data_IF_801056238515
#
_entry.id   IF_801056238515
#
_cell.length_a   1.000
_cell.length_b   1.000
_cell.length_c   1.000
_cell.angle_alpha   90.00
_cell.angle_beta   90.00
_cell.angle_gamma   90.00
#
_symmetry.space_group_name_H-M   'P 1'
#
loop_
_entity.id
_entity.type
_entity.pdbx_description
1 polymer ?
#
# COMPACT_ATOMS: atom_id res chain seq x y z
N UNK A 1 -8.98 1.77 10.43
CA UNK A 1 -8.18 1.57 12.10
C UNK A 1 -7.20 1.07 12.08
N UNK A 2 -6.41 1.90 13.47
CA UNK A 2 -5.09 0.67 13.58
C UNK A 2 -5.15 -0.42 14.90
N UNK A 3 -4.84 -1.69 13.86
CA UNK A 3 -5.01 -2.33 14.64
C UNK A 3 -3.61 -3.70 15.06
N UNK A 4 -3.32 -3.62 16.73
CA UNK A 4 -2.02 -4.29 17.17
C UNK A 4 -2.40 -5.53 17.88
N UNK A 5 -2.11 -6.53 17.67
CA UNK A 5 -2.66 -7.78 18.22
C UNK A 5 -3.89 -8.05 18.48
N UNK A 6 -4.70 -7.77 17.72
CA UNK A 6 -5.92 -7.64 17.28
C UNK A 6 -6.77 -6.66 18.49
N UNK A 7 -6.23 -6.02 18.94
CA UNK A 7 -6.94 -4.65 19.63
C UNK A 7 -6.84 -3.37 18.66
N UNK A 8 -7.86 -2.37 18.72
CA UNK A 8 -8.18 -1.53 17.92
C UNK A 8 -7.49 -0.72 18.89
N UNK A 9 -6.02 0.16 18.35
CA UNK A 9 -5.65 1.33 19.17
C UNK A 9 -6.38 2.83 19.03
N UNK A 10 -6.39 2.89 17.54
CA UNK A 10 -7.53 3.94 16.60
C UNK A 10 -8.02 3.69 15.37
N UNK A 11 -9.11 4.90 15.48
CA UNK A 11 -9.64 4.66 13.98
C UNK A 11 -10.50 6.56 13.69
N UNK A 12 -10.90 6.04 12.55
CA UNK A 12 -11.55 7.33 12.44
C UNK A 12 -12.75 6.93 11.60
N UNK A 13 -13.26 8.02 11.24
CA UNK A 13 -14.58 8.08 10.57
C UNK A 13 -15.02 8.96 9.78
N UNK A 14 -14.94 9.14 8.30
CA UNK A 14 -15.09 10.06 7.24
C UNK A 14 -16.23 9.83 6.76
N UNK A 15 -16.65 11.10 5.94
CA UNK A 15 -17.54 11.06 5.13
C UNK A 15 -17.14 10.58 3.34
N UNK A 16 -15.74 10.51 3.52
CA UNK A 16 -14.86 10.71 2.38
C UNK A 16 -15.60 9.21 1.32
N UNK A 17 -15.42 9.07 0.07
CA UNK A 17 -15.85 8.08 -0.63
C UNK A 17 -14.98 7.10 -0.64
N UNK A 18 -13.46 7.67 -0.54
CA UNK A 18 -12.26 7.29 -0.41
C UNK A 18 -11.79 7.33 0.89
N UNK A 19 -11.03 6.13 1.49
CA UNK A 19 -10.54 5.99 2.53
C UNK A 19 -8.88 6.39 2.74
N UNK A 20 -8.28 6.20 1.61
CA UNK A 20 -6.99 6.91 1.25
C UNK A 20 -6.56 7.76 1.88
N UNK A 21 -7.06 8.95 1.93
CA UNK A 21 -6.46 10.41 2.73
C UNK A 21 -7.16 9.94 3.52
N UNK A 22 -7.50 9.08 4.49
CA UNK A 22 -8.27 9.23 5.72
C UNK A 22 -7.19 8.28 6.65
N UNK A 23 -6.22 7.01 6.10
CA UNK A 23 -4.81 7.02 6.48
C UNK A 23 -4.32 7.76 8.35
N UNK A 24 -3.88 9.00 7.29
CA UNK A 24 -3.20 10.17 8.13
C UNK A 24 -3.84 10.44 9.35
N UNK A 25 -5.32 11.06 9.45
CA UNK A 25 -6.43 10.68 10.55
C UNK A 25 -5.87 9.78 11.74
N UNK A 26 -6.00 8.44 11.32
CA UNK A 26 -5.55 7.27 11.72
C UNK A 26 -4.36 7.21 12.91
N UNK A 27 -3.62 7.57 12.33
CA UNK A 27 -2.55 7.64 12.34
C UNK A 27 -2.27 8.59 13.75
N UNK A 28 -2.41 9.98 12.87
CA UNK A 28 -2.28 11.21 13.98
C UNK A 28 -3.24 10.46 15.42
N UNK A 29 -4.71 9.94 15.22
CA UNK A 29 -5.35 9.65 16.59
C UNK A 29 -4.89 8.86 17.04
N UNK A 30 -4.06 8.09 16.72
CA UNK A 30 -3.11 7.25 17.43
C UNK A 30 -1.77 7.72 18.27
N UNK A 31 -1.12 8.60 17.28
CA UNK A 31 -0.04 9.88 18.17
C UNK A 31 -0.96 10.79 19.45
N UNK A 32 -1.93 10.81 18.92
CA UNK A 32 -2.73 11.84 20.16
C UNK A 32 -3.51 11.20 21.68
N UNK A 33 -3.23 9.97 21.57
CA UNK A 33 -3.79 8.91 22.48
C UNK A 33 -2.38 8.33 22.70
N UNK A 34 -1.28 8.19 22.24
CA UNK A 34 -0.28 7.75 23.12
C UNK A 34 1.06 9.04 23.04
N UNK A 35 1.39 9.65 22.88
CA UNK A 35 2.39 10.21 22.58
C UNK A 35 3.47 9.52 21.32
N UNK A 36 3.11 8.76 20.66
CA UNK A 36 3.77 8.38 19.72
C UNK A 36 3.44 7.89 18.35
N UNK A 37 3.89 7.70 17.08
CA UNK A 37 3.95 6.82 15.84
C UNK A 37 4.43 5.26 16.13
N UNK A 38 3.64 4.56 15.86
CA UNK A 38 3.78 2.89 15.43
C UNK A 38 4.96 3.19 14.65
N UNK A 39 6.16 2.02 15.37
CA UNK A 39 7.31 2.03 14.75
C UNK A 39 6.88 1.38 12.97
N UNK A 40 6.22 0.75 12.82
CA UNK A 40 5.80 0.03 11.16
C UNK A 40 4.27 0.01 10.89
N UNK A 41 4.19 -0.03 9.65
CA UNK A 41 2.95 0.42 9.01
C UNK A 41 2.58 -0.69 7.89
N UNK A 42 1.77 -1.57 7.75
CA UNK A 42 0.68 -1.90 6.63
C UNK A 42 -0.44 -1.58 6.71
N UNK A 43 -0.69 -1.57 4.84
CA UNK A 43 -2.04 -0.91 4.68
C UNK A 43 -2.29 -1.85 3.55
N UNK A 44 -3.24 -1.93 3.03
CA UNK A 44 -3.38 -2.60 1.28
C UNK A 44 -3.39 -1.29 0.70
N UNK A 45 -3.27 -1.65 -0.90
CA UNK A 45 -2.59 -1.27 -1.96
C UNK A 45 -3.01 0.33 -2.49
N UNK A 46 -4.19 0.55 -1.96
CA UNK A 46 -5.12 1.81 -1.77
C UNK A 46 -4.46 2.84 -1.60
N UNK A 47 -3.67 2.47 0.06
CA UNK A 47 -3.01 3.42 0.54
C UNK A 47 -1.88 3.48 0.45
N UNK A 48 -1.10 3.15 -0.99
CA UNK A 48 0.44 3.40 -0.85
C UNK A 48 0.42 4.83 -1.86
N UNK A 49 0.31 5.49 -1.61
CA UNK A 49 0.27 6.80 -2.42
C UNK A 49 1.21 7.54 -1.77
N UNK A 50 1.72 9.14 -2.73
CA UNK A 50 2.93 10.02 -2.71
C UNK A 50 2.59 10.57 -1.11
N UNK A 51 1.49 11.16 -1.05
CA UNK A 51 1.08 11.82 0.33
C UNK A 51 0.84 10.84 1.40
N UNK A 52 0.50 9.58 1.04
CA UNK A 52 1.08 8.80 2.73
C UNK A 52 2.66 8.52 2.84
N UNK A 53 3.37 7.95 1.90
CA UNK A 53 4.07 7.58 1.89
C UNK A 53 5.14 8.77 2.49
N UNK A 54 4.93 10.20 2.40
CA UNK A 54 5.90 11.03 2.90
C UNK A 54 5.48 11.45 4.18
N UNK A 55 4.19 11.05 4.60
CA UNK A 55 4.09 11.49 5.51
C UNK A 55 4.38 10.04 6.84
N UNK A 56 4.43 8.95 6.38
CA UNK A 56 5.13 7.90 7.38
C UNK A 56 6.69 8.26 7.80
N UNK A 57 7.22 9.09 6.11
CA UNK A 57 8.43 8.90 5.74
C UNK A 57 9.28 10.29 6.86
N UNK A 58 8.39 10.92 6.98
CA UNK A 58 8.87 12.30 8.01
C UNK A 58 8.47 12.16 9.48
N UNK A 59 7.39 10.75 9.78
CA UNK A 59 7.87 10.53 11.03
C UNK A 59 8.51 9.45 11.36
N UNK A 60 8.88 9.20 10.80
CA UNK A 60 10.08 8.23 10.73
C UNK A 60 9.54 6.68 10.80
N UNK A 61 8.46 5.91 10.41
CA UNK A 61 7.42 5.01 10.01
C UNK A 61 8.00 4.37 9.48
N UNK A 62 8.46 2.82 9.46
CA UNK A 62 8.45 1.53 8.71
C UNK A 62 7.47 1.21 7.72
N UNK A 63 7.88 1.71 6.25
CA UNK A 63 6.65 1.48 5.36
C UNK A 63 7.23 -0.06 4.93
N UNK A 64 5.28 -0.48 5.51
CA UNK A 64 5.16 -1.98 5.15
C UNK A 64 3.71 -1.45 4.34
N UNK A 65 3.28 -0.59 3.47
CA UNK A 65 1.90 -0.33 2.81
C UNK A 65 2.03 -0.88 0.97
N UNK A 66 1.33 -1.78 0.98
CA UNK A 66 1.08 -2.19 -0.73
C UNK A 66 1.43 -0.78 -1.82
N UNK A 67 1.69 -0.16 -2.59
CA UNK A 67 1.01 0.05 -3.47
C UNK A 67 0.13 -0.40 -5.06
N UNK A 68 -0.54 0.83 -5.97
CA UNK A 68 -1.44 0.30 -6.38
C UNK A 68 -1.25 -1.20 -7.49
N UNK A 69 0.05 -0.92 -8.34
CA UNK A 69 0.32 -2.06 -9.42
C UNK A 69 1.49 -2.95 -7.88
N UNK A 70 1.26 -2.93 -6.63
CA UNK A 70 1.85 -3.96 -6.09
C UNK A 70 1.28 -5.74 -6.52
N UNK A 71 0.44 -5.96 -6.58
CA UNK A 71 -0.16 -7.46 -7.17
C UNK A 71 0.14 -7.53 -8.49
N UNK A 72 0.24 -6.51 -9.22
CA UNK A 72 0.77 -6.86 -10.64
C UNK A 72 1.94 -7.35 -10.97
N UNK A 73 2.83 -6.25 -10.39
CA UNK A 73 4.34 -6.67 -10.31
C UNK A 73 4.72 -8.08 -9.60
N UNK A 74 3.92 -8.18 -8.52
CA UNK A 74 4.30 -9.63 -7.69
C UNK A 74 3.85 -10.70 -8.70
N UNK A 75 2.76 -10.85 -9.13
CA UNK A 75 2.31 -11.77 -9.49
C UNK A 75 2.86 -12.05 -11.48
N UNK A 76 3.28 -11.30 -11.73
CA UNK A 76 3.71 -10.93 -13.47
C UNK A 76 2.84 -10.50 -14.29
N UNK A 77 1.39 -10.26 -13.81
CA UNK A 77 0.52 -10.25 -14.89
C UNK A 77 0.17 -8.57 -15.28
N UNK A 78 0.15 -7.79 -14.25
CA UNK A 78 0.23 -6.42 -14.86
C UNK A 78 1.32 -5.72 -14.11
N UNK A 79 2.36 -5.87 -14.31
CA UNK A 79 3.61 -4.86 -13.76
C UNK A 79 3.36 -3.83 -14.57
N UNK A 80 4.20 -2.86 -14.05
CA UNK A 80 5.21 -1.66 -14.09
C UNK A 80 5.69 -1.49 -15.47
N UNK A 81 5.62 -0.95 -16.19
CA UNK A 81 6.20 -0.94 -17.72
C UNK A 81 7.57 -0.37 -17.23
N UNK A 82 8.11 0.10 -15.83
CA UNK A 82 9.63 0.62 -15.93
C UNK A 82 9.58 0.65 -14.87
N UNK A 83 11.36 0.70 -14.06
CA UNK A 83 12.04 0.51 -12.81
C UNK A 83 12.30 2.02 -12.56
N UNK A 84 12.46 2.34 -11.81
CA UNK A 84 13.35 3.63 -11.24
C UNK A 84 14.90 3.12 -11.31
N UNK A 85 15.94 3.84 -11.78
CA UNK A 85 17.68 3.34 -11.55
C UNK A 85 18.12 3.92 -10.48
N UNK A 86 19.90 3.74 -9.99
CA UNK A 86 19.89 4.69 -8.67
C UNK A 86 20.43 5.77 -9.54
N UNK A 87 20.47 6.11 -10.60
CA UNK A 87 21.00 7.19 -11.54
C UNK A 87 19.89 8.28 -11.61
N UNK A 88 18.66 7.81 -11.09
CA UNK A 88 17.71 8.20 -11.23
C UNK A 88 16.32 8.60 -12.99
N UNK A 89 17.63 7.84 -14.00
CA UNK A 89 16.80 7.05 -14.84
C UNK A 89 15.54 5.99 -14.73
N UNK A 90 14.94 6.12 -15.63
CA UNK A 90 14.31 5.05 -16.09
C UNK A 90 14.72 3.85 -16.68
N UNK A 91 14.36 2.46 -16.79
CA UNK A 91 14.54 1.70 -17.11
C UNK A 91 13.32 0.43 -17.75
N UNK A 92 13.15 0.49 -18.69
CA UNK A 92 11.77 -0.05 -19.40
C UNK A 92 11.35 -2.06 -19.07
N UNK A 93 11.25 -2.36 -19.06
CA UNK A 93 11.17 -3.79 -19.23
C UNK A 93 11.60 -4.30 -20.17
N UNK A 94 11.80 -3.83 -21.46
CA UNK A 94 12.48 -4.35 -22.13
C UNK A 94 14.68 -3.98 -21.99
N UNK A 95 14.59 -3.50 -21.07
CA UNK A 95 16.00 -3.24 -20.63
C UNK A 95 16.30 -1.72 -21.14
N UNK A 96 15.67 -1.02 -22.12
CA UNK A 96 15.96 0.30 -22.42
C UNK A 96 15.96 1.92 -21.69
N UNK A 97 16.63 2.18 -21.73
CA UNK A 97 17.22 3.71 -20.47
C UNK A 97 16.23 4.89 -21.39
N UNK A 98 15.13 5.12 -20.58
CA UNK A 98 14.13 6.19 -20.60
C UNK A 98 15.23 7.85 -20.78
N UNK A 99 14.97 8.71 -21.96
CA UNK A 99 16.01 9.93 -21.49
C UNK A 99 14.83 10.90 -21.44
N UNK A 100 14.86 11.59 -20.06
CA UNK A 100 14.39 12.80 -19.56
C UNK A 100 13.92 14.09 -20.50
N UNK A 101 13.19 14.61 -20.79
CA UNK A 101 12.33 15.41 -21.94
C UNK A 101 11.87 15.90 -21.70
N UNK A 102 11.62 17.43 -22.03
CA UNK A 102 10.56 18.46 -21.94
C UNK A 102 9.79 18.35 -23.52
N UNK A 103 8.28 18.55 -22.80
CA UNK A 103 7.48 17.99 -24.33
C UNK A 103 7.29 19.79 -24.27
N UNK A 104 7.15 20.39 -25.77
CA UNK A 104 6.64 21.65 -25.75
C UNK A 104 5.52 21.65 -25.38
N UNK A 105 4.54 22.88 -24.96
CA UNK A 105 2.71 22.76 -24.83
C UNK A 105 2.38 21.60 -24.28
N UNK A 106 3.00 20.73 -23.28
CA UNK A 106 2.62 19.60 -22.59
C UNK A 106 3.26 19.76 -21.07
N UNK A 107 2.04 19.76 -19.75
CA UNK A 107 2.77 19.88 -18.53
C UNK A 107 2.36 18.46 -17.85
N UNK A 108 3.07 17.74 -17.22
CA UNK A 108 3.06 16.86 -16.57
C UNK A 108 1.32 16.75 -15.50
N UNK A 109 0.50 16.34 -15.57
CA UNK A 109 -0.31 15.87 -14.48
C UNK A 109 -0.76 16.05 -13.17
N UNK A 110 0.72 15.01 -13.10
CA UNK A 110 1.28 15.19 -11.98
C UNK A 110 1.87 15.85 -11.18
N UNK A 111 1.68 17.18 -10.36
CA UNK A 111 2.53 17.55 -9.20
C UNK A 111 4.38 16.86 -9.10
N UNK A 112 5.35 17.51 -9.83
CA UNK A 112 6.61 16.98 -9.36
C UNK A 112 6.85 15.89 -10.50
N UNK A 113 5.96 15.84 -11.25
CA UNK A 113 6.18 14.82 -12.60
C UNK A 113 7.04 15.04 -13.42
N UNK A 114 8.48 14.37 -14.05
CA UNK A 114 8.98 14.74 -15.22
C UNK A 114 8.42 13.78 -16.36
N UNK A 115 9.09 13.84 -17.66
CA UNK A 115 8.79 12.98 -18.91
C UNK A 115 9.82 12.30 -19.27
N UNK A 116 9.62 10.60 -19.50
CA UNK A 116 11.27 10.35 -19.69
C UNK A 116 10.25 9.54 -21.41
N UNK A 117 11.21 9.37 -22.10
CA UNK A 117 10.85 9.43 -23.25
C UNK A 117 12.00 7.89 -23.63
N UNK A 118 11.40 6.80 -24.20
CA UNK A 118 11.83 5.53 -24.39
C UNK A 118 11.48 5.04 -26.34
N UNK A 119 12.69 4.93 -26.78
CA UNK A 119 12.68 4.72 -28.49
C UNK A 119 12.56 3.11 -28.51
N UNK A 120 12.59 2.55 -29.67
CA UNK A 120 12.48 1.00 -30.21
C UNK A 120 11.45 0.32 -29.46
N UNK A 121 10.11 1.23 -29.67
CA UNK A 121 9.22 0.43 -29.03
C UNK A 121 7.98 -0.27 -29.98
N UNK A 122 8.68 -0.30 -31.69
CA UNK A 122 8.11 -1.05 -32.34
C UNK A 122 8.62 -2.20 -32.74
N UNK A 123 10.13 -2.79 -32.47
CA UNK A 123 10.47 -4.07 -32.27
C UNK A 123 10.29 -4.60 -31.16
N UNK A 124 9.81 -3.92 -29.86
CA UNK A 124 10.08 -4.13 -28.28
C UNK A 124 9.10 -5.61 -28.47
N UNK A 125 9.70 -6.44 -27.92
CA UNK A 125 8.93 -7.83 -27.30
C UNK A 125 7.79 -7.68 -26.18
N UNK A 126 7.62 -6.47 -25.35
CA UNK A 126 6.47 -6.52 -24.56
C UNK A 126 5.66 -4.83 -25.43
N UNK A 127 5.73 -4.56 -26.51
CA UNK A 127 5.10 -3.72 -27.32
C UNK A 127 3.59 -4.10 -27.29
N UNK A 128 2.95 -5.03 -27.41
CA UNK A 128 1.53 -5.13 -27.16
C UNK A 128 0.61 -5.10 -25.52
N UNK A 129 1.77 -5.15 -24.86
CA UNK A 129 1.48 -5.27 -23.31
C UNK A 129 1.44 -2.69 -22.94
N UNK A 130 2.80 -3.02 -23.18
CA UNK A 130 3.23 -1.03 -23.01
C UNK A 130 2.53 -0.55 -23.90
N UNK A 131 1.98 -0.91 -25.12
CA UNK A 131 1.36 0.25 -26.14
C UNK A 131 -0.17 0.41 -26.06
N UNK A 132 -0.81 -0.93 -25.51
CA UNK A 132 -1.84 -1.53 -25.62
C UNK A 132 -2.93 0.04 -25.21
N UNK A 133 -2.77 1.48 -24.37
CA UNK A 133 -3.77 1.82 -24.31
C UNK A 133 -2.86 3.13 -25.05
N UNK A 134 -1.69 3.61 -25.44
CA UNK A 134 -1.76 4.51 -26.72
C UNK A 134 -2.66 5.06 -27.36
N UNK A 135 -3.38 5.92 -28.03
CA UNK A 135 -4.06 6.07 -29.05
C UNK A 135 -3.20 5.96 -30.39
N UNK A 136 -1.70 6.60 -30.72
CA UNK A 136 -0.84 6.27 -31.53
C UNK A 136 0.01 5.18 -31.69
N UNK A 137 0.02 4.16 -32.39
CA UNK A 137 -0.13 2.61 -31.75
C UNK A 137 1.18 2.74 -33.04
N UNK A 138 1.60 3.47 -33.97
CA UNK A 138 2.26 3.37 -34.90
C UNK A 138 3.81 3.98 -34.41
N UNK A 139 3.70 5.01 -33.33
CA UNK A 139 4.89 5.49 -32.55
C UNK A 139 6.26 4.66 -32.48
N UNK A 140 7.26 4.86 -32.63
CA UNK A 140 7.98 3.99 -31.91
C UNK A 140 8.78 4.39 -31.00
N UNK A 141 8.07 4.87 -30.07
CA UNK A 141 8.74 5.85 -28.62
C UNK A 141 7.37 5.33 -27.55
N UNK A 142 7.84 5.74 -26.48
CA UNK A 142 6.35 5.80 -25.41
C UNK A 142 6.85 6.92 -24.50
N UNK A 143 5.93 7.53 -24.15
CA UNK A 143 6.92 8.43 -23.35
C UNK A 143 6.06 8.44 -21.72
N UNK A 144 6.75 8.06 -21.00
CA UNK A 144 6.36 8.08 -19.53
C UNK A 144 6.28 9.53 -18.47
N UNK A 145 5.58 9.65 -17.75
CA UNK A 145 5.16 10.59 -16.79
C UNK A 145 5.56 10.10 -15.36
N UNK A 146 6.61 10.52 -14.82
CA UNK A 146 6.98 9.83 -13.34
C UNK A 146 7.09 10.81 -12.24
N UNK A 147 6.41 10.37 -10.99
CA UNK A 147 7.24 11.13 -10.05
C UNK A 147 8.15 10.66 -9.52
N UNK A 148 9.45 10.88 -9.94
CA UNK A 148 10.82 9.94 -9.35
C UNK A 148 10.65 9.76 -7.12
N UNK A 149 10.25 10.40 -6.46
CA UNK A 149 9.80 10.19 -5.51
C UNK A 149 9.04 9.12 -5.06
N UNK A 150 8.39 9.56 -5.75
CA UNK A 150 7.12 7.81 -5.67
C UNK A 150 7.63 6.65 -6.03
N UNK A 151 8.36 6.40 -7.28
CA UNK A 151 8.99 5.45 -7.43
C UNK A 151 10.15 4.82 -6.03
N UNK A 152 11.00 5.96 -5.21
CA UNK A 152 11.96 5.13 -4.44
C UNK A 152 10.91 4.87 -3.78
N UNK A 153 9.90 5.71 -2.95
CA UNK A 153 8.92 4.88 -1.68
C UNK A 153 8.55 3.53 -2.54
N UNK A 154 8.08 3.13 -3.95
CA UNK A 154 7.70 1.78 -3.80
C UNK A 154 8.59 1.04 -3.79
N UNK A 155 9.97 1.36 -4.48
CA UNK A 155 11.33 0.46 -3.87
C UNK A 155 11.38 -0.04 -2.47
N UNK A 156 11.67 1.35 -1.87
CA UNK A 156 11.23 1.24 -0.03
C UNK A 156 10.54 -0.41 0.70
N UNK A 157 8.78 0.36 -0.13
CA UNK A 157 8.16 -0.78 -0.08
C UNK A 157 8.33 -2.00 -0.52
N UNK A 158 9.04 -2.35 -1.42
CA UNK A 158 8.84 -3.73 -1.80
C UNK A 158 9.70 -4.11 -1.82
N UNK A 159 11.28 -3.64 -1.57
CA UNK A 159 12.05 -4.37 -0.43
C UNK A 159 11.79 -4.28 0.96
N UNK A 160 11.03 -4.09 1.44
CA UNK A 160 9.96 -3.97 3.30
C UNK A 160 9.62 -5.30 2.79
N UNK A 161 8.50 -5.54 2.01
CA UNK A 161 7.52 -6.49 1.82
C UNK A 161 7.72 -7.70 1.34
N UNK A 162 9.28 -7.76 1.12
CA UNK A 162 9.65 -8.80 -0.09
C UNK A 162 10.45 -9.47 1.24
N UNK A 163 10.59 -9.03 2.07
CA UNK A 163 11.57 -9.88 3.47
C UNK A 163 10.58 -10.36 4.31
N UNK A 164 11.53 -11.63 5.04
CA UNK A 164 10.57 -12.14 5.69
C UNK A 164 9.68 -12.04 6.81
N UNK A 165 10.61 -10.91 7.53
CA UNK A 165 9.84 -10.19 8.38
C UNK A 165 8.41 -9.36 7.60
N UNK A 166 8.35 -8.45 6.55
CA UNK A 166 7.48 -8.02 5.34
C UNK A 166 6.15 -9.31 4.96
N UNK A 167 6.79 -10.59 4.87
CA UNK A 167 6.06 -11.54 4.81
C UNK A 167 5.09 -12.17 5.82
N UNK A 168 5.71 -11.47 6.93
CA UNK A 168 4.87 -11.83 8.42
C UNK A 168 3.83 -10.72 9.14
N UNK A 169 4.24 -9.63 8.65
CA UNK A 169 3.84 -8.48 8.50
C UNK A 169 2.48 -8.77 7.74
N UNK A 170 2.39 -8.82 6.33
CA UNK A 170 1.18 -9.09 5.52
C UNK A 170 0.23 -10.12 5.91
N UNK A 171 0.67 -11.30 6.02
CA UNK A 171 -0.03 -12.57 6.53
C UNK A 171 -0.86 -12.14 7.98
N UNK A 172 -0.02 -11.86 8.91
CA UNK A 172 -0.49 -11.15 10.19
C UNK A 172 -1.69 -10.34 10.08
N UNK A 173 -0.98 -8.91 9.57
CA UNK A 173 -2.12 -8.09 9.33
C UNK A 173 -4.08 -8.66 8.14
N UNK A 174 -3.59 -9.15 7.60
CA UNK A 174 -4.80 -9.78 7.30
C UNK A 174 -5.56 -10.75 8.49
N UNK A 175 -4.79 -11.73 8.78
CA UNK A 175 -5.78 -11.94 9.79
C UNK A 175 -6.22 -11.20 11.62
N UNK A 176 -5.46 -10.32 11.36
CA UNK A 176 -5.96 -9.09 12.44
C UNK A 176 -6.97 -8.18 12.27
N UNK A 177 -7.04 -7.71 10.65
CA UNK A 177 -8.28 -6.69 10.67
C UNK A 177 -9.45 -7.62 9.95
N UNK A 178 -9.52 -9.07 9.49
CA UNK A 178 -10.32 -10.01 8.73
C UNK A 178 -10.71 -10.05 10.31
N UNK A 179 -9.94 -10.40 11.52
CA UNK A 179 -10.86 -11.27 13.03
C UNK A 179 -11.46 -9.65 13.61
N UNK A 180 -10.69 -8.77 13.99
CA UNK A 180 -11.51 -7.86 14.49
C UNK A 180 -12.62 -7.19 13.48
N UNK A 181 -12.80 -7.29 12.17
CA UNK A 181 -14.13 -7.10 11.74
C UNK A 181 -14.91 -7.96 11.43
N UNK A 182 -14.65 -9.38 11.23
CA UNK A 182 -15.66 -10.22 11.60
C UNK A 182 -16.31 -10.64 13.10
N UNK A 183 -15.85 -10.31 13.74
CA UNK A 183 -16.33 -10.30 15.83
C UNK A 183 -17.09 -9.07 15.48
N UNK A 184 -16.61 -7.70 15.01
CA UNK A 184 -17.68 -6.56 15.00
C UNK A 184 -19.47 -6.77 14.09
N UNK A 185 -18.69 -7.52 12.98
CA UNK A 185 -19.75 -7.62 11.90
C UNK A 185 -20.80 -8.92 12.17
N UNK A 186 -20.25 -10.12 12.57
CA UNK A 186 -20.86 -11.50 12.75
C UNK A 186 -21.46 -11.76 14.04
N UNK A 187 -20.47 -11.76 15.30
CA UNK A 187 -21.10 -11.89 16.58
C UNK A 187 -21.48 -10.45 17.04
N UNK A 188 -21.27 -9.39 17.26
CA UNK A 188 -22.23 -8.28 17.43
C UNK A 188 -22.87 -8.04 16.72
N UNK A 189 -23.48 -8.54 15.65
CA UNK A 189 -24.26 -8.21 14.50
C UNK A 189 -24.25 -7.01 13.87
N UNK A 190 -23.17 -6.28 13.97
CA UNK A 190 -23.50 -4.52 13.64
C UNK A 190 -22.69 -4.31 12.33
N UNK A 191 -24.12 -4.73 11.39
CA UNK A 191 -23.64 -4.44 9.84
C UNK A 191 -23.85 -3.07 9.40
N UNK A 192 -25.12 -2.46 10.16
CA UNK A 192 -25.28 -1.35 9.73
C UNK A 192 -25.01 -0.43 11.31
N UNK A 193 -24.73 1.15 10.84
CA UNK A 193 -24.31 2.36 12.07
C UNK A 193 -26.06 2.09 12.33
N UNK A 194 -26.70 2.54 13.80
CA UNK A 194 -28.14 2.67 14.09
C UNK A 194 -27.75 4.43 14.33
N UNK A 195 -26.84 4.92 14.75
CA UNK A 195 -26.83 6.41 14.72
C UNK A 195 -26.29 7.08 13.01
N UNK A 196 -27.37 8.46 13.08
CA UNK A 196 -26.82 9.48 12.28
C UNK A 196 -25.82 10.83 12.64
N UNK A 197 -25.47 11.23 11.49
CA UNK A 197 -24.44 11.82 11.68
C UNK A 197 -22.89 11.85 12.50
N UNK A 198 -21.83 12.48 12.02
CA UNK A 198 -20.62 11.85 11.95
C UNK A 198 -19.77 11.63 13.54
N UNK A 199 -20.48 12.42 14.83
CA UNK A 199 -20.37 12.50 15.74
C UNK A 199 -20.80 11.08 16.44
N UNK A 200 -22.06 10.98 16.11
CA UNK A 200 -22.86 9.88 17.19
C UNK A 200 -22.70 8.51 16.15
N UNK A 201 -22.10 8.69 15.02
CA UNK A 201 -21.70 7.47 14.24
C UNK A 201 -19.91 6.98 14.90
N UNK A 202 -19.37 8.16 15.12
CA UNK A 202 -18.03 7.91 15.65
C UNK A 202 -18.28 6.94 16.96
N UNK A 203 -19.00 8.05 18.01
CA UNK A 203 -19.26 7.64 18.93
C UNK A 203 -19.96 5.93 19.03
N UNK A 204 -20.29 5.64 18.25
CA UNK A 204 -20.75 4.42 18.03
C UNK A 204 -20.27 3.78 17.81
N UNK A 205 -18.98 4.05 17.42
CA UNK A 205 -17.61 2.73 16.09
C UNK A 205 -16.88 3.21 17.83
N UNK A 206 -16.59 4.11 18.27
CA UNK A 206 -15.71 3.91 19.70
C UNK A 206 -15.93 3.09 20.64
N UNK A 207 -17.61 2.68 20.79
CA UNK A 207 -18.17 1.89 22.16
C UNK A 207 -18.21 0.54 21.44
N UNK A 208 -18.24 0.21 20.14
CA UNK A 208 -17.92 -1.12 19.74
C UNK A 208 -15.73 -1.78 19.40
N UNK A 209 -14.91 -0.94 19.48
CA UNK A 209 -13.74 -0.92 19.64
C UNK A 209 -13.40 -1.39 21.06
N UNK A 210 -13.96 -0.38 21.77
CA UNK A 210 -13.94 -0.49 23.33
C UNK A 210 -14.85 -1.79 24.07
N UNK A 211 -15.78 -2.22 23.71
CA UNK A 211 -16.10 -3.40 24.28
C UNK A 211 -15.16 -4.60 23.32
N UNK A 212 -15.04 -4.60 22.07
CA UNK A 212 -14.12 -5.36 21.98
C UNK A 212 -12.59 -5.70 22.46
N UNK A 213 -12.15 -4.10 22.72
CA UNK A 213 -10.71 -4.63 23.42
C UNK A 213 -11.01 -4.91 24.93
N UNK A 214 -11.91 -4.36 25.66
CA UNK A 214 -11.98 -5.17 27.45
C UNK A 214 -12.62 -6.80 26.92
N UNK A 215 -13.23 -7.33 26.19
CA UNK A 215 -13.54 -8.45 26.28
C UNK A 215 -12.34 -9.20 25.68
N UNK A 216 -10.94 -8.86 25.15
CA UNK A 216 -9.93 -9.57 24.69
C UNK A 216 -8.88 -8.94 25.91
N UNK A 217 -8.86 -8.21 26.60
CA UNK A 217 -8.37 -7.75 28.11
C UNK A 217 -8.79 -8.86 29.19
N UNK A 218 -9.86 -9.11 29.11
CA UNK A 218 -10.25 -10.00 29.76
C UNK A 218 -10.20 -11.26 30.03
N UNK A 219 -10.23 -11.78 28.54
CA UNK A 219 -9.49 -13.11 27.82
C UNK A 219 -8.12 -13.25 28.57
N UNK A 220 -7.38 -12.30 28.22
CA UNK A 220 -6.34 -12.17 28.46
C UNK A 220 -5.79 -12.50 30.06
N UNK A 221 -6.76 -11.62 31.37
CA UNK A 221 -6.47 -11.93 32.20
C UNK A 221 -7.17 -13.73 33.01
N UNK A 222 -7.95 -14.40 32.31
CA UNK A 222 -8.28 -15.12 32.24
C UNK A 222 -6.87 -16.36 31.89
N UNK A 223 -6.62 -16.30 30.81
CA UNK A 223 -5.57 -17.47 30.52
C UNK A 223 -4.41 -17.42 30.48
N UNK A 224 -3.87 -15.61 30.33
CA UNK A 224 -2.28 -14.85 30.49
C UNK A 224 -2.07 -15.55 28.94
N UNK A 225 -2.97 -15.48 28.06
CA UNK A 225 -2.49 -15.85 26.50
C UNK A 225 -2.97 -14.91 25.61
N UNK A 226 -2.09 -13.63 25.07
CA UNK A 226 -2.80 -13.31 23.82
C UNK A 226 -2.95 -13.87 22.75
N UNK A 227 -3.52 -13.35 21.45
CA UNK A 227 -4.14 -13.96 20.48
C UNK A 227 -2.53 -13.92 19.70
N UNK A 228 -2.20 -15.48 19.78
CA UNK A 228 -0.99 -15.86 19.19
C UNK A 228 -1.27 -15.56 17.25
N UNK A 229 0.11 -15.18 16.60
CA UNK A 229 0.29 -14.88 15.50
C UNK A 229 0.85 -15.36 14.78
N UNK A 230 1.10 -15.69 13.07
CA UNK A 230 2.61 -16.41 12.55
C UNK A 230 3.31 -16.03 12.96
N UNK A 231 3.94 -16.70 13.41
CA UNK A 231 5.91 -16.01 13.30
C UNK A 231 6.64 -16.86 11.92
N UNK A 232 7.33 -15.92 11.21
CA UNK A 232 8.27 -16.26 10.28
C UNK A 232 9.08 -16.85 10.36
N UNK A 233 9.85 -18.53 10.04
CA UNK A 233 10.87 -19.22 10.58
C UNK A 233 12.18 -18.85 10.21
N UNK A 234 12.49 -18.79 10.83
CA UNK A 234 14.27 -18.21 10.52
C UNK A 234 14.71 -18.68 9.87
N UNK A 235 14.53 -19.86 8.55
CA UNK A 235 14.76 -20.21 7.35
C UNK A 235 14.42 -19.59 6.44
N UNK A 236 13.54 -18.87 6.07
CA UNK A 236 12.22 -18.23 5.58
C UNK A 236 13.23 -17.41 4.52
N UNK A 237 13.28 -17.34 3.38
CA UNK A 237 14.12 -16.50 2.22
C UNK A 237 12.97 -15.79 1.96
N UNK A 238 13.67 -14.35 1.47
CA UNK A 238 12.73 -13.04 1.09
C UNK A 238 11.83 -13.61 -0.21
N UNK A 239 10.65 -13.20 -0.46
CA UNK A 239 10.01 -13.54 -1.69
C UNK A 239 10.59 -12.89 -3.22
N UNK A 240 10.47 -13.79 -3.96
CA UNK A 240 10.61 -13.64 -5.21
C UNK A 240 9.51 -12.80 -6.04
N UNK A 241 9.70 -12.18 -7.17
CA UNK A 241 9.07 -11.43 -7.83
C UNK A 241 9.13 -12.63 -9.21
N UNK A 242 7.86 -12.51 -9.50
CA UNK A 242 7.40 -13.70 -10.73
C UNK A 242 7.39 -13.36 -12.18
N UNK A 243 8.82 -14.38 -12.66
CA UNK A 243 8.75 -13.48 -14.23
C UNK A 243 7.19 -13.32 -15.03
N UNK A 244 7.25 -12.00 -16.02
CA UNK A 244 6.43 -11.40 -16.61
C UNK A 244 5.46 -12.44 -17.70
N UNK A 245 4.34 -12.86 -17.44
CA UNK A 245 3.47 -13.72 -17.94
C UNK A 245 3.33 -13.33 -19.26
N UNK A 246 3.64 -14.05 -20.33
CA UNK A 246 3.81 -13.71 -21.89
C UNK A 246 4.56 -12.96 -22.86
N UNK A 247 5.69 -13.28 -22.21
CA UNK A 247 6.72 -12.92 -23.32
C UNK A 247 7.60 -13.81 -23.78
N UNK A 248 7.46 -14.93 -24.51
CA UNK A 248 8.56 -15.48 -24.94
C UNK A 248 9.58 -14.60 -25.64
N UNK A 249 11.18 -15.63 -25.08
CA UNK A 249 12.20 -15.14 -25.31
C UNK A 249 12.47 -14.82 -26.67
#
# INVERSE_FOLDING_TARGET
SLVIKGFVFSYYVSQSRNDFLDFIHVLEAFYLSYNTFPERVCADSGYGILINYRYIKEHNIENYIKYPSWEGNITGRLPDCYYLNDDETIKCLNGNIGQEINIENRHPKKANAVFFKITGCNSCNFKSYCKRFMKAQNEDFKIFEVVKELQFYKQEATKNLLSPKGIEIRVNRSIQVEGVFGIVKQDYKRNRFNRRGKNKVSTEVMLYFLGLNIAKLFRYYETGELNKYWEAPASLSPQEIKKISGVER
#
